data_IF_821034706038
#
_entry.id   IF_821034706038
#
_cell.length_a   1.000
_cell.length_b   1.000
_cell.length_c   1.000
_cell.angle_alpha   90.00
_cell.angle_beta   90.00
_cell.angle_gamma   90.00
#
_symmetry.space_group_name_H-M   'P 1'
#
loop_
_entity.id
_entity.type
_entity.pdbx_description
1 polymer ?
#
# COMPACT_ATOMS: atom_id res chain seq x y z
N UNK A 1 -4.54 -64.85 23.78
CA UNK A 1 -3.45 -64.61 22.70
C UNK A 1 -3.24 -63.90 21.70
N UNK A 2 -2.63 -62.80 22.18
CA UNK A 2 -1.48 -62.10 21.50
C UNK A 2 -1.71 -61.48 20.13
N UNK A 3 -1.47 -60.09 20.07
CA UNK A 3 -1.09 -59.04 20.43
C UNK A 3 -0.27 -58.42 18.92
N UNK A 4 -0.97 -57.20 18.97
CA UNK A 4 -0.38 -56.35 17.50
C UNK A 4 0.03 -55.07 18.35
N UNK A 5 1.06 -54.61 18.03
CA UNK A 5 2.22 -53.50 18.25
C UNK A 5 1.23 -52.19 17.60
N UNK A 6 1.01 -51.15 18.35
CA UNK A 6 1.08 -49.35 17.68
C UNK A 6 2.39 -49.56 17.21
N UNK A 7 2.68 -48.78 16.10
CA UNK A 7 3.85 -47.80 15.60
C UNK A 7 3.37 -46.58 16.03
N UNK A 8 3.56 -45.81 16.60
CA UNK A 8 3.78 -44.08 16.94
C UNK A 8 4.53 -43.89 15.46
N UNK A 9 4.35 -43.07 14.48
CA UNK A 9 5.06 -42.36 13.71
C UNK A 9 5.16 -40.96 14.26
N UNK A 10 6.94 -40.81 13.90
CA UNK A 10 7.15 -39.51 14.53
C UNK A 10 7.16 -37.91 13.53
N UNK A 11 6.38 -36.92 13.81
CA UNK A 11 6.30 -36.06 12.90
C UNK A 11 7.68 -35.57 11.86
N UNK A 12 8.49 -35.98 12.37
CA UNK A 12 10.17 -35.40 11.65
C UNK A 12 10.35 -35.75 9.95
N UNK A 13 9.20 -36.63 9.74
CA UNK A 13 9.47 -36.83 8.31
C UNK A 13 8.98 -36.63 7.34
N UNK A 14 7.52 -35.79 7.47
CA UNK A 14 6.89 -34.95 6.33
C UNK A 14 7.21 -33.34 5.97
N UNK A 15 8.10 -32.92 7.19
CA UNK A 15 8.91 -31.56 6.80
C UNK A 15 9.80 -31.63 5.99
N UNK A 16 10.91 -33.00 5.32
CA UNK A 16 11.87 -33.15 4.81
C UNK A 16 11.27 -33.02 2.57
N UNK A 17 10.00 -33.42 2.94
CA UNK A 17 10.02 -33.89 1.32
C UNK A 17 8.93 -32.39 0.30
N UNK A 18 8.15 -31.46 1.57
CA UNK A 18 7.84 -30.36 0.89
C UNK A 18 8.97 -29.54 0.13
N UNK A 19 10.25 -29.45 1.11
CA UNK A 19 11.59 -28.51 1.02
C UNK A 19 11.92 -29.20 -0.55
N UNK A 20 11.94 -29.85 -0.95
CA UNK A 20 12.49 -30.78 -2.67
C UNK A 20 11.48 -29.77 -3.90
N UNK A 21 10.32 -29.89 -3.53
CA UNK A 21 9.28 -29.64 -4.92
C UNK A 21 9.00 -28.39 -4.76
N UNK A 22 9.78 -27.19 -4.18
CA UNK A 22 9.70 -25.93 -4.72
C UNK A 22 11.25 -25.37 -5.56
N UNK A 23 12.32 -26.33 -5.27
CA UNK A 23 13.45 -25.73 -5.83
C UNK A 23 14.18 -26.24 -7.58
N UNK A 24 12.48 -26.38 -8.76
CA UNK A 24 12.89 -27.11 -9.71
C UNK A 24 11.99 -26.22 -10.65
N UNK A 25 11.60 -25.12 -10.23
CA UNK A 25 10.78 -23.83 -11.46
C UNK A 25 11.31 -22.72 -11.89
N UNK A 26 12.71 -22.71 -11.32
CA UNK A 26 13.38 -21.11 -11.79
C UNK A 26 14.76 -21.11 -12.33
N UNK A 27 14.84 -22.06 -13.55
CA UNK A 27 15.47 -21.45 -14.72
C UNK A 27 14.89 -21.48 -16.19
N UNK A 28 14.54 -20.49 -16.89
CA UNK A 28 14.63 -20.60 -18.33
C UNK A 28 14.56 -19.21 -18.71
N UNK A 29 14.53 -18.21 -18.35
CA UNK A 29 14.37 -16.93 -19.25
C UNK A 29 15.55 -16.26 -19.13
N UNK A 30 16.82 -16.55 -20.13
CA UNK A 30 17.73 -15.55 -20.61
C UNK A 30 18.22 -15.87 -21.18
N UNK A 31 18.42 -15.49 -22.10
CA UNK A 31 19.60 -15.75 -23.51
C UNK A 31 18.57 -14.95 -24.92
N UNK A 32 19.49 -13.92 -25.41
CA UNK A 32 19.42 -13.45 -27.02
C UNK A 32 20.17 -11.80 -26.70
N UNK A 33 21.27 -11.77 -26.42
CA UNK A 33 22.11 -10.69 -27.36
C UNK A 33 22.10 -10.78 -28.74
N UNK A 34 21.73 -10.32 -30.14
CA UNK A 34 22.31 -10.28 -30.90
C UNK A 34 23.17 -8.95 -31.25
N UNK A 35 24.22 -9.48 -31.48
CA UNK A 35 25.22 -8.72 -31.79
C UNK A 35 25.66 -7.83 -33.19
N UNK A 36 25.16 -6.29 -33.15
CA UNK A 36 25.48 -5.74 -34.53
C UNK A 36 27.47 -4.80 -35.22
N UNK A 37 27.47 -5.20 -35.51
CA UNK A 37 28.83 -4.90 -35.78
C UNK A 37 28.71 -3.39 -36.40
N UNK A 38 29.37 -2.40 -36.48
CA UNK A 38 30.50 -1.60 -36.71
C UNK A 38 30.45 -1.45 -38.53
N UNK A 39 30.28 -0.41 -39.00
CA UNK A 39 30.56 0.08 -40.72
C UNK A 39 30.56 1.73 -40.21
N UNK A 40 31.98 2.39 -40.34
CA UNK A 40 32.65 3.19 -40.24
C UNK A 40 32.48 4.28 -41.94
N UNK A 41 32.09 5.08 -41.95
CA UNK A 41 32.24 6.11 -42.46
C UNK A 41 32.78 7.09 -42.68
N UNK A 42 33.78 7.78 -42.74
CA UNK A 42 34.02 9.21 -42.41
C UNK A 42 33.59 10.24 -43.57
N UNK A 43 33.13 11.61 -43.06
CA UNK A 43 33.38 12.61 -43.72
C UNK A 43 33.55 13.75 -42.43
N UNK A 44 34.57 14.88 -42.88
CA UNK A 44 34.42 15.61 -42.17
C UNK A 44 34.18 17.30 -42.92
N UNK A 45 33.74 18.16 -42.01
CA UNK A 45 33.74 19.50 -42.26
C UNK A 45 33.90 20.10 -40.87
N UNK A 46 34.65 21.22 -40.63
CA UNK A 46 35.30 21.57 -39.42
C UNK A 46 34.46 22.73 -40.27
N UNK A 47 33.88 23.45 -38.45
CA UNK A 47 33.20 24.69 -37.88
C UNK A 47 33.58 25.07 -36.81
N UNK A 48 34.55 25.86 -37.21
CA UNK A 48 34.43 26.73 -35.72
C UNK A 48 33.69 26.97 -34.50
N UNK A 49 34.17 27.06 -33.11
CA UNK A 49 33.86 27.06 -32.11
C UNK A 49 34.32 28.44 -31.69
N UNK A 50 33.20 29.07 -31.81
CA UNK A 50 33.02 30.65 -30.78
C UNK A 50 32.13 30.88 -31.01
N UNK A 51 31.11 31.73 -29.53
CA UNK A 51 30.22 32.13 -29.26
C UNK A 51 28.92 31.90 -29.48
N UNK A 52 28.33 31.13 -28.56
CA UNK A 52 26.96 31.70 -27.80
C UNK A 52 27.06 31.17 -26.51
N UNK A 53 27.50 31.97 -25.62
CA UNK A 53 26.61 32.24 -23.92
C UNK A 53 25.66 33.20 -24.51
N UNK A 54 24.08 32.29 -24.77
CA UNK A 54 23.27 32.90 -24.32
C UNK A 54 22.60 32.22 -23.14
N UNK A 55 22.61 33.64 -21.84
CA UNK A 55 21.46 33.28 -20.53
C UNK A 55 20.45 32.30 -21.19
N UNK A 56 20.12 30.93 -20.72
CA UNK A 56 18.65 30.20 -20.80
C UNK A 56 19.07 29.81 -19.25
N UNK A 57 18.65 30.34 -17.92
CA UNK A 57 18.43 29.68 -16.96
C UNK A 57 17.15 29.78 -17.40
N UNK A 58 16.60 28.05 -17.91
CA UNK A 58 15.54 27.67 -17.98
C UNK A 58 15.28 26.96 -16.81
N UNK A 59 14.66 27.43 -15.51
CA UNK A 59 14.33 26.83 -14.68
C UNK A 59 13.47 26.28 -15.06
N UNK A 60 13.81 24.65 -15.42
CA UNK A 60 12.83 23.29 -15.47
C UNK A 60 12.47 23.78 -13.71
N UNK A 61 11.39 24.80 -13.39
CA UNK A 61 10.15 24.42 -12.78
C UNK A 61 9.47 23.43 -13.60
N UNK A 62 9.76 21.72 -12.52
CA UNK A 62 9.34 20.23 -12.75
C UNK A 62 8.15 21.24 -11.90
N UNK A 63 6.81 21.31 -11.97
CA UNK A 63 6.26 21.39 -10.68
C UNK A 63 5.80 20.05 -10.04
N UNK A 64 6.59 20.46 -9.08
CA UNK A 64 6.61 19.31 -8.34
C UNK A 64 5.08 19.18 -7.51
N UNK A 65 4.48 18.22 -8.26
CA UNK A 65 2.88 17.97 -7.79
C UNK A 65 2.86 18.03 -6.37
N UNK A 66 1.98 19.36 -5.71
CA UNK A 66 2.71 19.75 -4.71
C UNK A 66 1.76 18.56 -3.44
N UNK A 67 2.52 17.63 -2.75
CA UNK A 67 2.19 16.81 -2.06
C UNK A 67 1.22 17.12 -0.98
N UNK A 68 1.47 18.71 -0.84
CA UNK A 68 0.97 19.28 0.13
C UNK A 68 -0.79 19.61 0.04
N UNK A 69 -1.17 19.43 1.02
CA UNK A 69 -2.88 19.85 1.09
C UNK A 69 -3.11 20.75 2.03
N UNK A 70 -3.01 22.20 1.92
CA UNK A 70 -3.28 22.72 2.85
C UNK A 70 -4.68 22.94 3.63
N UNK A 71 -5.09 22.78 5.03
CA UNK A 71 -6.70 22.35 5.22
C UNK A 71 -7.71 24.34 4.79
N UNK A 72 -8.66 23.45 4.80
CA UNK A 72 -9.83 24.65 4.40
C UNK A 72 -9.71 25.59 5.59
N UNK A 73 -9.54 25.29 6.61
CA UNK A 73 -10.38 25.55 8.06
C UNK A 73 -9.52 25.04 9.32
N UNK A 74 -9.60 25.86 10.54
CA UNK A 74 -9.04 25.27 11.67
C UNK A 74 -9.73 24.25 12.46
N UNK A 75 -10.62 23.63 12.55
CA UNK A 75 -10.86 22.48 12.81
C UNK A 75 -10.47 21.41 11.84
N UNK A 76 -10.33 21.69 10.01
CA UNK A 76 -9.66 20.12 9.74
C UNK A 76 -7.78 20.97 9.90
N UNK A 77 -7.45 21.77 10.04
CA UNK A 77 -5.91 21.94 10.31
C UNK A 77 -5.62 21.38 12.06
N UNK A 78 -6.81 21.61 12.65
CA UNK A 78 -6.23 20.55 14.04
C UNK A 78 -6.18 19.27 13.65
N UNK A 79 -7.50 18.76 13.36
CA UNK A 79 -7.17 17.40 12.98
C UNK A 79 -6.20 16.38 12.27
N UNK A 80 -5.94 17.52 11.75
CA UNK A 80 -4.22 16.98 11.11
C UNK A 80 -3.38 17.06 11.59
N UNK A 81 -3.06 18.37 12.10
CA UNK A 81 -1.98 18.14 12.96
C UNK A 81 -2.13 17.14 14.42
N UNK A 82 -3.41 17.21 14.85
CA UNK A 82 -3.54 15.57 15.87
C UNK A 82 -3.20 14.70 15.45
N UNK A 83 -3.50 14.31 14.25
CA UNK A 83 -3.23 12.92 13.10
C UNK A 83 -2.00 13.07 13.25
N UNK A 84 -0.54 14.05 12.56
CA UNK A 84 0.43 14.15 12.10
C UNK A 84 1.16 13.94 13.61
N UNK A 85 0.96 14.64 14.72
CA UNK A 85 1.78 15.00 15.50
C UNK A 85 1.05 13.63 17.26
N UNK A 86 0.13 14.04 16.95
CA UNK A 86 0.12 13.22 18.54
C UNK A 86 0.19 11.58 17.95
N UNK A 87 -0.76 11.35 16.55
CA UNK A 87 -0.51 9.79 16.28
C UNK A 87 0.80 9.28 15.31
N UNK A 88 1.09 9.91 14.68
CA UNK A 88 2.08 9.68 13.52
C UNK A 88 3.52 10.03 14.21
N UNK A 89 4.05 10.66 15.28
CA UNK A 89 4.82 11.01 15.66
C UNK A 89 5.51 11.78 14.75
N UNK A 90 4.92 12.94 13.42
CA UNK A 90 5.89 13.75 12.88
C UNK A 90 6.40 14.83 13.33
N UNK A 91 7.50 15.19 12.66
CA UNK A 91 8.40 16.53 12.68
C UNK A 91 7.34 17.76 12.31
N UNK A 92 7.69 18.65 12.67
CA UNK A 92 7.23 19.96 12.42
C UNK A 92 7.34 20.07 11.02
N UNK A 93 8.78 19.72 9.71
CA UNK A 93 8.83 19.66 8.59
C UNK A 93 8.07 18.71 7.87
N UNK A 94 7.83 17.41 8.35
CA UNK A 94 6.82 16.34 7.66
C UNK A 94 5.38 17.02 7.79
N UNK A 95 5.02 17.70 8.74
CA UNK A 95 3.70 18.24 8.60
C UNK A 95 4.01 19.22 7.63
N UNK A 96 4.55 20.20 7.88
CA UNK A 96 4.98 21.43 6.39
C UNK A 96 5.21 20.76 5.36
N UNK A 97 5.40 19.83 5.10
CA UNK A 97 5.67 19.09 4.00
C UNK A 97 3.76 18.60 3.24
N UNK A 98 3.19 17.80 4.68
CA UNK A 98 1.90 17.36 4.23
C UNK A 98 0.94 18.50 3.91
N UNK A 99 1.19 19.90 4.58
CA UNK A 99 -0.34 20.82 4.54
C UNK A 99 0.40 21.88 4.00
N UNK A 100 1.84 22.20 3.16
CA UNK A 100 1.79 23.65 2.85
C UNK A 100 1.85 24.83 3.83
N UNK A 101 2.11 24.65 4.93
CA UNK A 101 2.00 25.72 5.59
C UNK A 101 3.81 25.40 6.27
N UNK A 102 4.09 27.01 6.68
CA UNK A 102 4.86 27.11 7.42
C UNK A 102 5.14 26.82 8.66
N UNK A 103 6.49 26.18 9.09
CA UNK A 103 6.90 25.77 10.57
C UNK A 103 6.46 27.03 11.51
N UNK A 104 6.09 28.19 11.69
CA UNK A 104 5.74 29.05 12.75
C UNK A 104 4.56 28.83 12.48
N UNK A 105 3.52 28.72 11.42
CA UNK A 105 2.20 28.58 11.38
C UNK A 105 2.25 27.22 12.03
N UNK A 106 2.43 25.63 11.90
CA UNK A 106 2.72 24.83 12.70
C UNK A 106 2.56 24.85 13.99
N UNK A 107 3.92 25.03 14.29
CA UNK A 107 4.37 25.91 15.60
C UNK A 107 3.36 26.15 16.94
N UNK A 108 3.12 27.70 16.13
CA UNK A 108 1.69 28.41 16.81
C UNK A 108 0.37 27.48 16.53
N UNK A 109 -0.03 27.06 16.32
CA UNK A 109 -1.26 25.95 16.09
C UNK A 109 -0.82 24.86 16.44
N UNK A 110 0.03 24.12 17.20
CA UNK A 110 0.36 23.31 18.19
C UNK A 110 0.04 23.46 19.42
N UNK A 111 0.76 25.25 19.62
CA UNK A 111 0.65 25.69 21.00
C UNK A 111 -0.16 26.19 21.43
N UNK A 112 -0.89 26.86 20.55
CA UNK A 112 -2.55 27.08 20.33
C UNK A 112 -3.61 25.67 21.07
N UNK A 113 -3.38 24.91 20.47
CA UNK A 113 -4.50 23.61 20.59
C UNK A 113 -3.49 22.93 21.53
N UNK A 114 -2.99 23.01 21.81
CA UNK A 114 -1.74 21.74 23.13
C UNK A 114 -1.31 20.33 22.31
N UNK A 115 -1.32 20.81 21.29
CA UNK A 115 -1.25 19.27 20.49
C UNK A 115 0.59 18.79 20.47
N UNK A 116 0.64 17.75 21.14
CA UNK A 116 1.78 17.20 21.34
C UNK A 116 2.04 15.46 21.19
N UNK A 117 2.92 14.93 20.85
CA UNK A 117 3.43 13.03 20.52
C UNK A 117 2.54 12.57 22.32
N UNK A 118 1.41 11.72 21.33
CA UNK A 118 1.08 10.93 22.54
C UNK A 118 1.29 9.32 22.91
N UNK A 119 1.50 8.60 23.28
CA UNK A 119 1.38 6.89 22.91
C UNK A 119 -0.20 6.61 22.59
N UNK A 120 0.02 5.99 21.45
CA UNK A 120 -0.73 5.06 20.59
C UNK A 120 -2.10 4.59 21.32
N UNK A 121 -3.34 4.74 21.20
CA UNK A 121 -4.07 4.38 21.76
C UNK A 121 -4.91 2.82 21.16
N UNK A 122 -4.42 2.08 19.97
CA UNK A 122 -4.66 1.33 19.68
C UNK A 122 -4.56 -0.02 20.66
N UNK A 123 -5.09 -1.43 20.79
CA UNK A 123 -5.17 -1.97 21.31
C UNK A 123 -5.29 -3.49 20.37
N UNK A 124 -5.76 -4.72 21.08
CA UNK A 124 -5.67 -5.90 20.11
C UNK A 124 -7.11 -6.04 19.68
N UNK A 125 -7.66 -5.46 20.60
CA UNK A 125 -9.18 -5.55 20.42
C UNK A 125 -10.24 -4.54 19.97
N UNK A 126 -9.10 -3.38 19.42
CA UNK A 126 -9.54 -2.05 18.89
C UNK A 126 -8.49 -1.42 18.16
N UNK A 127 -8.19 -1.52 16.84
CA UNK A 127 -7.28 -1.36 16.80
C UNK A 127 -7.48 0.41 15.69
N UNK A 128 -6.26 1.05 16.41
CA UNK A 128 -6.85 2.79 15.61
C UNK A 128 -6.56 2.65 14.59
N UNK A 129 -7.47 3.35 13.27
CA UNK A 129 -7.16 3.36 12.16
C UNK A 129 -7.36 5.12 11.43
N UNK A 130 -6.27 5.80 10.60
CA UNK A 130 -6.56 6.92 10.44
C UNK A 130 -6.05 7.21 9.17
N UNK A 131 -6.68 8.34 8.54
CA UNK A 131 -6.18 8.32 7.12
C UNK A 131 -4.88 8.75 7.02
N UNK A 132 -4.14 8.01 5.90
CA UNK A 132 -2.31 8.40 6.41
C UNK A 132 -2.25 10.12 5.66
N UNK A 133 -1.36 11.44 6.48
CA UNK A 133 -1.40 12.23 6.66
C UNK A 133 -0.64 12.54 4.77
N UNK A 134 0.04 11.80 4.25
CA UNK A 134 1.36 12.04 3.49
C UNK A 134 2.50 13.08 3.90
N UNK A 135 3.38 13.72 3.40
CA UNK A 135 4.44 14.12 3.99
C UNK A 135 5.68 13.52 4.60
N UNK A 136 5.27 11.90 5.06
CA UNK A 136 6.20 11.30 5.28
C UNK A 136 6.32 10.26 3.88
N UNK A 137 7.59 9.50 3.72
CA UNK A 137 7.07 8.55 2.40
C UNK A 137 6.55 7.19 2.81
N UNK A 138 5.73 6.34 3.10
CA UNK A 138 5.56 5.38 3.18
C UNK A 138 6.26 4.29 3.11
N UNK A 139 7.17 3.98 2.27
CA UNK A 139 8.04 3.31 1.61
C UNK A 139 9.78 3.37 1.61
N UNK A 140 9.76 2.29 2.01
CA UNK A 140 11.84 2.06 2.02
C UNK A 140 11.78 1.56 0.59
N UNK A 141 12.81 2.28 -0.19
CA UNK A 141 14.07 1.19 -1.17
C UNK A 141 13.23 1.38 -2.68
N UNK A 142 11.99 1.77 -2.42
CA UNK A 142 11.48 1.89 -4.22
C UNK A 142 10.98 3.33 -4.61
N UNK A 143 11.47 3.03 -5.88
CA UNK A 143 12.14 4.71 -6.60
C UNK A 143 11.34 6.04 -6.19
N UNK A 144 12.49 6.36 -5.24
CA UNK A 144 12.97 7.98 -4.73
C UNK A 144 11.56 8.99 -5.01
N UNK A 145 10.57 9.44 -4.80
CA UNK A 145 9.53 10.32 -5.29
C UNK A 145 8.38 9.56 -6.11
N UNK A 146 8.65 8.34 -6.66
CA UNK A 146 7.37 7.85 -7.30
C UNK A 146 6.22 7.54 -6.31
N UNK A 147 6.25 7.36 -5.04
CA UNK A 147 4.66 8.04 -4.36
C UNK A 147 4.45 9.41 -4.33
N UNK A 148 3.67 9.52 -5.70
CA UNK A 148 2.76 10.79 -5.33
C UNK A 148 1.56 10.43 -6.00
N UNK A 149 0.53 10.85 -5.78
CA UNK A 149 0.15 11.63 -4.17
C UNK A 149 0.70 10.67 -3.22
N UNK A 150 1.16 10.53 -2.06
CA UNK A 150 1.24 10.07 -0.60
C UNK A 150 -0.06 9.82 0.22
N UNK A 151 -1.01 10.51 -0.04
CA UNK A 151 -2.22 10.50 0.57
C UNK A 151 -3.36 9.85 -0.61
N UNK A 152 -4.57 9.78 -0.62
CA UNK A 152 -5.51 9.44 -1.32
C UNK A 152 -6.02 8.32 -0.66
N UNK A 153 -5.74 6.97 -1.58
CA UNK A 153 -6.27 5.52 -0.45
C UNK A 153 -5.50 5.04 -0.02
N UNK A 154 -4.69 5.72 0.86
CA UNK A 154 -3.99 5.37 2.23
C UNK A 154 -4.59 5.41 3.33
N UNK A 155 -4.45 4.34 4.53
CA UNK A 155 -4.49 4.91 6.13
C UNK A 155 -4.16 3.81 6.00
N UNK A 156 -3.61 4.62 7.93
CA UNK A 156 -2.83 3.96 9.00
C UNK A 156 -3.23 3.02 10.00
N UNK A 157 -2.96 1.84 10.06
CA UNK A 157 -3.09 1.38 11.09
C UNK A 157 -2.09 0.80 11.75
N UNK A 158 -2.22 1.24 13.42
CA UNK A 158 -1.78 1.61 14.68
C UNK A 158 -1.35 0.46 15.51
N UNK A 159 -0.19 0.01 15.76
CA UNK A 159 0.36 -1.59 16.02
C UNK A 159 -0.06 -1.07 17.57
N UNK A 160 -0.75 -2.31 17.94
CA UNK A 160 -1.60 -2.24 19.72
C UNK A 160 -0.55 -2.95 20.43
N UNK A 161 1.01 -2.63 20.30
CA UNK A 161 1.62 -2.72 21.66
C UNK A 161 2.75 -1.72 21.78
N UNK A 162 3.18 -1.39 22.74
CA UNK A 162 4.03 -0.10 22.68
C UNK A 162 5.09 0.39 22.37
N UNK A 163 5.32 0.86 21.34
CA UNK A 163 6.42 1.67 20.17
C UNK A 163 6.44 0.74 18.60
N UNK A 164 5.00 0.23 18.63
CA UNK A 164 5.04 -0.17 17.67
C UNK A 164 4.99 0.48 15.93
N UNK A 165 4.49 1.52 16.41
CA UNK A 165 4.58 2.08 14.72
C UNK A 165 3.13 1.79 14.50
N UNK A 166 3.09 2.30 12.60
CA UNK A 166 1.86 1.85 12.30
C UNK A 166 2.32 1.25 10.87
N UNK A 167 1.48 -0.14 10.61
CA UNK A 167 1.39 -0.27 8.98
C UNK A 167 0.78 0.39 7.99
N UNK A 168 0.88 1.55 6.74
CA UNK A 168 0.67 2.09 5.92
C UNK A 168 0.03 0.95 4.55
N UNK A 169 -1.80 0.78 4.56
CA UNK A 169 -2.55 0.43 3.51
C UNK A 169 -2.59 1.19 2.67
N UNK A 170 -2.40 1.12 1.54
CA UNK A 170 -2.91 1.40 0.02
C UNK A 170 -4.08 0.69 -0.32
N UNK A 171 -5.42 1.23 -0.32
CA UNK A 171 -6.65 0.05 -0.49
C UNK A 171 -7.93 1.03 -1.53
N UNK A 172 -7.30 0.79 -2.79
CA UNK A 172 -6.34 -0.21 -4.11
C UNK A 172 -5.25 1.25 -3.41
N UNK A 173 -4.15 0.58 -4.31
CA UNK A 173 -2.55 0.92 -4.85
C UNK A 173 -3.23 0.98 -6.36
N UNK A 174 -3.55 -0.15 -6.79
CA UNK A 174 -4.08 0.03 -8.51
C UNK A 174 -5.20 -0.78 -8.83
N UNK A 175 -5.67 -0.14 -10.19
CA UNK A 175 -6.84 -1.16 -10.42
C UNK A 175 -6.54 -1.35 -12.17
N UNK A 176 -6.57 -2.66 -12.31
CA UNK A 176 -6.56 -2.83 -14.10
C UNK A 176 -7.90 -3.20 -14.32
N UNK A 177 -8.37 -3.28 -15.78
CA UNK A 177 -9.36 -4.01 -16.66
C UNK A 177 -9.13 -4.10 -17.72
N UNK A 178 -10.16 -4.29 -18.71
CA UNK A 178 -9.72 -4.71 -20.39
C UNK A 178 -9.35 -3.34 -20.73
N UNK A 179 -9.83 -2.41 -20.41
CA UNK A 179 -9.52 -1.02 -20.39
C UNK A 179 -7.79 -0.42 -20.38
N UNK A 180 -7.23 -1.32 -19.98
CA UNK A 180 -5.82 -1.59 -19.08
C UNK A 180 -5.37 -0.62 -17.53
N UNK A 181 -4.77 -0.20 -17.26
CA UNK A 181 -4.36 0.36 -15.73
C UNK A 181 -5.09 1.47 -15.90
N UNK A 182 -6.85 1.49 -15.09
CA UNK A 182 -7.32 2.34 -14.88
C UNK A 182 -7.75 3.19 -13.53
N UNK A 183 -6.60 2.94 -12.65
CA UNK A 183 -6.11 3.70 -11.50
C UNK A 183 -5.46 3.41 -10.83
N UNK A 184 -3.88 4.33 -10.42
CA UNK A 184 -2.61 4.25 -9.50
C UNK A 184 -2.69 5.18 -8.57
N UNK A 185 -2.59 5.15 -7.06
CA UNK A 185 -1.88 5.55 -6.35
C UNK A 185 -0.72 6.00 -6.11
N UNK A 186 0.13 5.80 -7.25
CA UNK A 186 1.48 6.81 -7.42
C UNK A 186 1.76 6.99 -8.83
N UNK A 187 2.88 7.47 -9.17
CA UNK A 187 3.39 7.95 -10.37
C UNK A 187 4.06 7.03 -11.24
N UNK A 188 4.59 6.36 -10.65
CA UNK A 188 5.94 5.51 -11.26
C UNK A 188 5.49 5.04 -12.86
N UNK A 189 4.36 4.27 -13.41
CA UNK A 189 3.92 4.15 -14.79
C UNK A 189 2.66 5.12 -14.89
N UNK A 190 2.55 5.59 -16.22
CA UNK A 190 0.98 5.93 -16.36
C UNK A 190 0.06 5.20 -16.94
N UNK A 191 -1.29 5.86 -16.38
CA UNK A 191 -2.47 5.39 -16.48
C UNK A 191 -3.15 5.68 -17.57
N UNK A 192 -3.99 4.86 -18.02
CA UNK A 192 -5.01 5.55 -19.25
C UNK A 192 -5.04 6.83 -19.37
N UNK A 193 -5.71 7.82 -17.82
CA UNK A 193 -5.72 8.88 -17.66
C UNK A 193 -4.25 10.03 -18.02
N UNK A 194 -3.44 9.19 -17.22
CA UNK A 194 -2.19 10.22 -18.20
C UNK A 194 -1.59 10.26 -19.25
N UNK A 195 -2.06 9.03 -20.66
CA UNK A 195 -1.96 8.38 -21.73
C UNK A 195 -3.10 9.69 -22.21
N UNK A 196 -4.17 10.46 -22.27
CA UNK A 196 -5.54 11.23 -22.16
C UNK A 196 -4.42 12.44 -21.78
N UNK A 197 -3.45 12.91 -20.99
CA UNK A 197 -3.51 14.16 -19.96
C UNK A 197 -4.23 14.74 -19.70
N UNK A 198 -5.46 13.41 -18.82
CA UNK A 198 -6.27 13.97 -17.63
C UNK A 198 -5.75 13.51 -16.36
N UNK A 199 -5.54 14.88 -15.65
CA UNK A 199 -5.58 14.71 -14.31
C UNK A 199 -6.85 14.14 -13.44
N UNK A 200 -6.71 13.22 -12.41
CA UNK A 200 -7.58 12.89 -11.62
C UNK A 200 -8.02 13.28 -10.34
N UNK A 201 -9.29 14.52 -9.96
CA UNK A 201 -8.99 15.32 -8.61
C UNK A 201 -8.36 14.26 -7.67
N UNK A 202 -8.29 15.40 -6.61
CA UNK A 202 -7.76 14.58 -5.76
C UNK A 202 -8.54 13.72 -4.37
N UNK A 203 -8.79 13.20 -4.07
CA UNK A 203 -9.59 12.02 -3.05
C UNK A 203 -9.22 12.33 -1.29
N UNK A 204 -9.74 12.43 -0.79
CA UNK A 204 -9.82 12.33 0.78
C UNK A 204 -10.53 11.48 1.64
N UNK A 205 -9.94 10.90 2.36
CA UNK A 205 -11.14 9.24 3.30
C UNK A 205 -12.23 10.70 4.11
N UNK A 206 -13.58 9.75 3.95
CA UNK A 206 -14.56 10.55 5.39
C UNK A 206 -14.14 9.92 6.29
N UNK A 207 -14.38 10.52 7.54
CA UNK A 207 -14.12 10.01 8.77
C UNK A 207 -15.38 9.78 9.49
N UNK A 208 -16.35 8.99 9.73
CA UNK A 208 -17.75 8.70 10.20
C UNK A 208 -17.86 8.97 11.95
N UNK A 209 -18.43 8.90 12.17
CA UNK A 209 -18.80 8.74 14.20
C UNK A 209 -18.63 7.64 14.56
N UNK A 210 -18.73 6.66 13.81
CA UNK A 210 -18.10 5.17 14.72
C UNK A 210 -16.95 5.15 14.47
N UNK A 211 -15.63 5.97 13.95
CA UNK A 211 -14.46 5.91 13.74
C UNK A 211 -14.10 4.91 12.91
N UNK A 212 -15.35 4.47 11.80
CA UNK A 212 -14.98 4.02 10.28
C UNK A 212 -14.48 5.19 9.14
N UNK A 213 -13.81 4.78 8.34
CA UNK A 213 -13.41 5.98 6.95
C UNK A 213 -13.74 4.72 5.91
N UNK A 214 -14.45 5.75 4.62
CA UNK A 214 -14.66 5.52 3.41
C UNK A 214 -14.17 6.79 2.78
N UNK A 215 -14.17 6.56 1.42
CA UNK A 215 -13.24 7.17 0.47
C UNK A 215 -14.19 6.40 -1.08
N UNK A 216 -14.47 7.12 -1.60
CA UNK A 216 -14.86 7.22 -3.50
C UNK A 216 -14.63 8.14 -4.48
N UNK A 217 -14.00 7.61 -5.25
CA UNK A 217 -13.19 8.00 -6.59
C UNK A 217 -14.24 7.78 -7.78
N UNK A 218 -14.77 9.09 -8.31
CA UNK A 218 -14.92 9.11 -9.89
C UNK A 218 -14.11 9.36 -10.90
N UNK A 219 -14.09 7.96 -11.91
CA UNK A 219 -13.15 8.25 -13.03
C UNK A 219 -13.99 8.93 -14.39
N UNK A 220 -12.98 9.41 -14.92
CA UNK A 220 -13.63 10.29 -16.37
C UNK A 220 -14.60 9.31 -17.06
N UNK A 221 -14.18 8.26 -17.39
CA UNK A 221 -15.27 7.40 -18.11
C UNK A 221 -16.50 6.62 -16.89
N UNK A 222 -16.66 7.21 -16.23
CA UNK A 222 -18.11 7.13 -15.32
C UNK A 222 -17.99 6.03 -14.24
N UNK A 223 -17.08 5.07 -14.17
CA UNK A 223 -16.46 4.05 -13.34
C UNK A 223 -16.31 4.61 -11.88
N UNK A 224 -16.79 4.03 -11.10
CA UNK A 224 -16.50 4.98 -10.08
C UNK A 224 -16.23 3.82 -8.39
N UNK A 225 -15.47 3.95 -8.19
CA UNK A 225 -14.67 2.75 -7.25
C UNK A 225 -14.70 3.56 -5.42
N UNK A 226 -14.80 2.53 -4.57
CA UNK A 226 -14.55 3.18 -3.19
C UNK A 226 -13.97 2.05 -1.92
N UNK A 227 -13.49 2.33 -0.60
CA UNK A 227 -13.39 1.41 0.32
C UNK A 227 -13.72 2.32 1.31
N UNK A 228 -14.52 1.16 2.52
CA UNK A 228 -14.82 1.59 3.79
C UNK A 228 -13.61 0.25 4.44
N UNK A 229 -13.67 1.35 5.83
CA UNK A 229 -12.68 0.04 6.45
C UNK A 229 -13.15 0.68 7.64
N UNK A 230 -13.34 -0.60 8.58
CA UNK A 230 -14.06 0.03 9.80
C UNK A 230 -13.84 -0.93 10.94
N UNK A 231 -12.99 -0.74 12.01
CA UNK A 231 -12.67 -1.65 13.51
C UNK A 231 -13.75 -2.96 13.50
N UNK A 232 -12.79 -3.82 14.00
CA UNK A 232 -13.63 -5.33 14.51
C UNK A 232 -12.75 -6.19 15.04
N UNK A 233 -13.71 -6.76 15.93
CA UNK A 233 -13.04 -7.18 17.14
C UNK A 233 -11.52 -8.57 16.27
N UNK A 234 -10.48 -7.78 16.98
CA UNK A 234 -9.38 -8.32 17.01
C UNK A 234 -8.38 -7.70 15.29
N UNK A 235 -9.23 -6.86 14.50
CA UNK A 235 -9.03 -6.62 13.09
C UNK A 235 -9.82 -5.24 12.49
N UNK A 236 -9.03 -5.04 11.32
CA UNK A 236 -10.12 -3.80 10.65
C UNK A 236 -10.93 -4.65 9.14
N UNK A 237 -11.64 -4.67 9.05
CA UNK A 237 -12.49 -4.91 7.87
C UNK A 237 -12.61 -4.25 7.03
N UNK A 238 -12.52 -4.53 5.86
CA UNK A 238 -11.95 -3.42 4.64
C UNK A 238 -12.81 -4.13 3.64
N UNK A 239 -13.92 -2.91 2.83
CA UNK A 239 -15.23 -3.11 1.79
C UNK A 239 -14.68 -2.81 0.89
N UNK A 240 -14.38 -2.85 -0.16
CA UNK A 240 -14.27 -2.23 -1.60
C UNK A 240 -15.50 -2.61 -2.32
N UNK A 241 -15.74 -1.50 -3.26
CA UNK A 241 -16.50 -1.56 -4.56
C UNK A 241 -15.88 -1.31 -5.84
N UNK A 242 -16.38 -1.80 -7.04
CA UNK A 242 -16.42 -1.21 -7.64
C UNK A 242 -18.12 -0.86 -8.61
N UNK A 243 -18.40 0.31 -9.17
CA UNK A 243 -19.47 0.38 -10.08
C UNK A 243 -18.83 0.82 -11.62
N UNK A 244 -19.62 -0.21 -12.20
CA UNK A 244 -19.24 -0.07 -13.99
C UNK A 244 -20.07 1.14 -13.94
N UNK A 245 -19.95 2.30 -14.37
CA UNK A 245 -20.95 3.43 -14.87
C UNK A 245 -20.95 3.70 -16.16
N UNK A 246 -19.86 3.25 -17.50
CA UNK A 246 -19.36 3.39 -18.60
C UNK A 246 -21.00 2.46 -19.48
N UNK A 247 -20.42 2.13 -20.66
CA UNK A 247 -21.19 1.59 -21.73
C UNK A 247 -20.56 0.11 -22.18
N UNK A 248 -19.71 -0.18 -21.44
CA UNK A 248 -19.02 -1.20 -21.94
C UNK A 248 -18.44 -2.34 -20.72
N UNK A 249 -18.78 -3.37 -21.37
CA UNK A 249 -18.60 -4.02 -19.89
C UNK A 249 -17.29 -4.48 -19.85
N UNK A 250 -17.13 -4.82 -18.28
CA UNK A 250 -15.61 -4.55 -17.74
C UNK A 250 -15.11 -6.01 -17.42
N UNK A 251 -14.14 -6.68 -17.79
CA UNK A 251 -13.28 -7.97 -17.50
C UNK A 251 -11.90 -7.86 -17.01
N UNK A 252 -11.29 -8.82 -16.84
CA UNK A 252 -10.21 -9.17 -15.88
C UNK A 252 -9.48 -7.69 -14.77
N UNK A 253 -10.63 -7.45 -14.18
CA UNK A 253 -10.57 -6.57 -13.36
C UNK A 253 -10.13 -6.68 -11.75
N UNK A 254 -8.58 -6.49 -12.14
CA UNK A 254 -7.29 -7.35 -11.38
C UNK A 254 -7.24 -5.87 -10.37
N UNK A 255 -7.31 -5.94 -8.61
CA UNK A 255 -6.94 -4.80 -7.88
C UNK A 255 -5.69 -5.20 -7.05
N UNK A 256 -4.72 -4.68 -7.07
CA UNK A 256 -3.38 -4.70 -6.07
C UNK A 256 -3.24 -3.59 -5.50
N UNK A 257 -3.50 -4.53 -3.57
CA UNK A 257 -3.43 -3.69 -2.70
C UNK A 257 -2.08 -3.82 -1.99
N UNK A 258 -1.49 -3.10 -1.46
CA UNK A 258 -0.25 -2.86 -0.62
C UNK A 258 -0.53 -2.54 1.20
N UNK A 259 0.71 -3.12 1.64
CA UNK A 259 0.70 -2.89 3.30
C UNK A 259 2.41 -2.46 3.29
N UNK A 260 2.64 -1.69 3.97
CA UNK A 260 4.01 -1.09 3.70
C UNK A 260 4.22 -0.93 5.02
N UNK A 261 5.31 -0.96 5.69
CA UNK A 261 5.98 -1.37 6.75
C UNK A 261 7.12 0.05 7.43
N UNK A 262 7.09 0.60 6.42
CA UNK A 262 8.64 1.93 6.84
C UNK A 262 8.46 1.95 8.52
N UNK A 263 7.28 2.07 8.52
CA UNK A 263 6.86 2.97 10.04
C UNK A 263 6.53 1.94 11.15
N UNK A 264 6.58 0.64 10.86
CA UNK A 264 6.12 -0.46 11.51
C UNK A 264 7.66 -0.70 12.48
N UNK A 265 7.63 -0.90 13.39
CA UNK A 265 9.06 -1.03 14.28
C UNK A 265 9.10 -2.61 14.25
N UNK A 266 10.49 -3.28 13.80
CA UNK A 266 10.89 -4.47 13.05
C UNK A 266 10.40 -5.33 12.49
N UNK A 267 9.39 -4.81 11.56
CA UNK A 267 9.41 -4.85 10.29
C UNK A 267 9.76 -4.63 8.54
N UNK A 268 10.92 -3.30 8.70
CA UNK A 268 11.30 -2.59 8.16
C UNK A 268 11.91 -3.32 7.11
N UNK A 269 12.41 -4.73 7.69
CA UNK A 269 13.42 -5.43 6.62
C UNK A 269 13.46 -5.62 5.28
N UNK A 270 14.16 -5.14 4.67
CA UNK A 270 14.18 -5.71 2.86
C UNK A 270 14.24 -7.00 2.64
N UNK A 271 13.37 -7.77 2.92
CA UNK A 271 13.54 -8.68 2.46
C UNK A 271 12.39 -9.75 2.52
N UNK A 272 12.33 -10.88 1.77
CA UNK A 272 10.98 -12.21 1.18
C UNK A 272 11.42 -12.80 2.55
N UNK A 273 12.47 -13.24 3.18
CA UNK A 273 12.40 -14.03 4.45
C UNK A 273 11.23 -14.18 5.60
N UNK A 274 11.03 -13.35 6.21
CA UNK A 274 10.09 -12.44 6.88
C UNK A 274 8.55 -12.47 6.54
N UNK A 275 8.09 -12.74 5.52
CA UNK A 275 7.11 -13.11 4.64
C UNK A 275 6.19 -14.76 4.86
N UNK A 276 5.27 -14.98 5.02
CA UNK A 276 4.47 -15.98 4.82
C UNK A 276 3.11 -16.25 4.11
N UNK A 277 3.40 -17.21 3.09
CA UNK A 277 2.12 -16.69 1.87
C UNK A 277 1.50 -17.92 2.19
N UNK A 278 0.13 -17.85 2.68
CA UNK A 278 -1.08 -18.55 2.92
C UNK A 278 -2.48 -18.11 2.16
N UNK A 279 -2.43 -18.09 0.52
CA UNK A 279 -3.56 -17.65 -0.06
C UNK A 279 -4.81 -18.26 0.68
N UNK A 280 -5.71 -16.81 0.56
CA UNK A 280 -5.78 -15.58 0.44
C UNK A 280 -4.71 -14.69 1.85
N UNK A 281 -4.34 -15.28 2.51
CA UNK A 281 -3.12 -14.16 3.37
C UNK A 281 -2.08 -14.05 3.14
N UNK A 282 -1.83 -13.28 3.41
CA UNK A 282 -0.24 -13.00 3.62
C UNK A 282 0.35 -12.22 5.01
N UNK A 283 1.41 -13.00 5.19
CA UNK A 283 1.53 -12.81 6.94
C UNK A 283 2.88 -12.25 6.79
N UNK A 284 3.32 -11.15 7.46
CA UNK A 284 5.01 -10.65 7.76
C UNK A 284 4.76 -10.57 9.32
N UNK A 285 6.16 -11.14 9.71
CA UNK A 285 7.01 -10.67 10.90
C UNK A 285 7.57 -10.27 11.09
N UNK A 286 8.06 -9.72 12.48
CA UNK A 286 8.87 -8.39 13.11
C UNK A 286 10.42 -9.20 12.81
N UNK A 287 11.68 -8.57 13.36
CA UNK A 287 12.68 -9.51 13.39
C UNK A 287 12.41 -10.39 14.31
N UNK A 288 11.76 -10.29 15.37
CA UNK A 288 11.93 -11.14 16.51
C UNK A 288 11.26 -12.81 16.37
N UNK A 289 10.32 -12.36 15.16
CA UNK A 289 9.16 -13.19 15.04
C UNK A 289 8.18 -13.66 15.83
N UNK A 290 7.53 -12.63 16.48
CA UNK A 290 6.94 -12.94 17.33
C UNK A 290 5.44 -11.73 17.45
N UNK A 291 5.60 -10.49 16.37
CA UNK A 291 4.47 -9.99 16.24
C UNK A 291 4.25 -9.90 14.91
N UNK A 292 3.27 -9.95 14.10
CA UNK A 292 2.83 -10.73 12.76
C UNK A 292 1.92 -9.40 12.32
N UNK A 293 1.83 -8.97 11.37
CA UNK A 293 0.72 -8.05 10.54
C UNK A 293 0.36 -9.07 9.51
N UNK A 294 -0.96 -8.92 9.29
CA UNK A 294 -1.82 -10.53 8.43
C UNK A 294 -2.71 -9.52 7.57
N UNK A 295 -2.81 -9.83 6.45
CA UNK A 295 -3.90 -9.05 5.37
C UNK A 295 -4.13 -10.38 4.33
N UNK A 296 -5.34 -10.56 4.16
CA UNK A 296 -6.54 -10.90 3.21
C UNK A 296 -7.30 -10.85 2.42
N UNK A 297 -7.70 -10.69 1.19
CA UNK A 297 -9.00 -10.14 0.36
C UNK A 297 -9.49 -11.42 -0.19
N UNK A 298 -10.63 -11.14 -0.29
CA UNK A 298 -11.47 -12.24 -1.39
C UNK A 298 -12.85 -11.38 -2.36
N UNK A 299 -12.89 -12.27 -3.72
CA UNK A 299 -12.23 -13.35 -4.08
C UNK A 299 -10.97 -12.90 -4.09
N UNK A 300 -9.83 -13.77 -4.39
CA UNK A 300 -8.55 -13.73 -4.29
C UNK A 300 -7.97 -14.46 -5.77
N UNK A 301 -7.07 -13.30 -6.01
CA UNK A 301 -6.05 -13.85 -6.93
C UNK A 301 -4.65 -14.22 -6.80
N UNK A 302 -3.99 -13.23 -5.88
CA UNK A 302 -2.61 -13.81 -5.59
C UNK A 302 -1.63 -13.15 -4.50
N UNK A 303 -1.01 -13.67 -3.84
CA UNK A 303 -0.19 -13.14 -2.70
C UNK A 303 0.77 -13.54 -3.16
N UNK A 304 1.91 -12.27 -2.85
CA UNK A 304 3.47 -11.51 -2.84
C UNK A 304 4.01 -10.50 -2.35
N UNK A 305 5.47 -10.02 -2.34
CA UNK A 305 6.19 -9.24 -1.41
C UNK A 305 6.99 -9.02 -2.41
N UNK A 306 7.63 -7.57 -2.06
CA UNK A 306 8.58 -7.13 -2.98
C UNK A 306 9.78 -7.24 -1.73
N UNK A 307 10.86 -7.40 -1.78
CA UNK A 307 11.99 -7.73 -0.72
C UNK A 307 12.71 -6.33 -0.68
N UNK A 308 12.97 -5.34 -1.71
CA UNK A 308 13.37 -4.01 -1.85
C UNK A 308 12.68 -3.09 -1.03
N UNK A 309 11.44 -3.39 -1.08
CA UNK A 309 10.31 -2.60 0.01
C UNK A 309 9.75 -3.94 0.67
N UNK A 310 9.98 -3.03 2.13
CA UNK A 310 9.26 -3.73 3.17
C UNK A 310 7.80 -4.09 2.76
N UNK A 311 7.00 -4.29 2.58
CA UNK A 311 6.04 -4.02 2.38
C UNK A 311 5.14 -5.69 1.76
N UNK A 312 4.06 -5.84 1.68
CA UNK A 312 3.26 -7.31 1.02
C UNK A 312 1.96 -7.05 0.59
N UNK A 313 1.38 -7.97 0.16
CA UNK A 313 0.39 -8.18 -1.19
C UNK A 313 -0.68 -9.11 -0.98
N UNK A 314 -1.56 -8.57 -0.49
CA UNK A 314 -2.80 -9.88 -0.52
C UNK A 314 -4.07 -8.97 -2.22
N UNK A 315 -3.61 -9.85 -3.33
CA UNK A 315 -4.46 -9.29 -4.54
C UNK A 315 -5.27 -9.58 -4.82
N UNK A 316 -6.83 -8.74 -4.78
CA UNK A 316 -7.88 -9.46 -5.07
C UNK A 316 -8.49 -9.44 -6.88
N UNK A 317 -9.62 -9.82 -6.90
CA UNK A 317 -10.17 -10.21 -9.00
C UNK A 317 -11.46 -9.94 -8.46
N UNK A 318 -12.01 -8.56 -8.48
CA UNK A 318 -13.39 -8.31 -9.05
C UNK A 318 -14.00 -9.08 -9.79
N UNK A 319 -15.50 -9.72 -9.80
CA UNK A 319 -15.95 -10.50 -10.86
C UNK A 319 -16.02 -9.62 -12.14
N UNK A 320 -16.16 -10.22 -13.51
CA UNK A 320 -16.60 -9.28 -14.37
C UNK A 320 -17.81 -8.40 -14.32
N UNK A 321 -18.29 -6.80 -14.61
CA UNK A 321 -18.93 -6.21 -14.45
C UNK A 321 -19.83 -5.05 -15.17
N UNK A 322 -21.42 -6.02 -16.24
CA UNK A 322 -21.81 -5.40 -16.99
C UNK A 322 -22.01 -3.73 -16.82
N UNK A 323 -22.34 -3.14 -17.96
CA UNK A 323 -22.86 -1.27 -17.30
C UNK A 323 -23.81 -1.49 -16.17
N UNK A 324 -24.12 -0.10 -15.38
CA UNK A 324 -24.43 -0.08 -14.12
C UNK A 324 -24.39 -0.76 -12.99
N UNK A 325 -23.51 -2.20 -13.04
CA UNK A 325 -23.66 -3.24 -12.16
C UNK A 325 -22.76 -2.80 -11.02
N UNK A 326 -22.53 -3.36 -9.87
CA UNK A 326 -21.41 -3.03 -8.95
C UNK A 326 -20.92 -4.46 -8.22
N UNK A 327 -19.70 -4.15 -8.42
CA UNK A 327 -18.98 -5.42 -7.70
C UNK A 327 -18.31 -5.27 -6.57
N UNK A 328 -17.93 -6.40 -5.24
CA UNK A 328 -17.64 -6.25 -4.31
C UNK A 328 -16.11 -7.04 -3.72
N UNK A 329 -15.71 -6.27 -3.18
CA UNK A 329 -14.23 -7.40 -2.11
C UNK A 329 -14.45 -7.12 -0.99
N UNK A 330 -14.06 -8.01 0.06
CA UNK A 330 -13.81 -7.95 1.47
C UNK A 330 -12.65 -8.27 1.29
N UNK A 331 -11.79 -7.57 2.69
CA UNK A 331 -10.28 -7.58 2.93
C UNK A 331 -10.43 -7.52 4.95
N UNK A 332 -9.21 -8.21 4.96
CA UNK A 332 -9.67 -8.47 6.61
C UNK A 332 -7.33 -8.04 6.88
N UNK A 333 -7.44 -6.63 7.87
CA UNK A 333 -6.10 -6.41 8.40
C UNK A 333 -5.93 -6.44 9.95
N UNK A 334 -4.69 -7.25 10.32
CA UNK A 334 -5.05 -7.48 11.61
C UNK A 334 -3.35 -7.87 12.05
N UNK A 335 -3.57 -7.14 13.90
CA UNK A 335 -1.84 -7.38 14.19
C UNK A 335 -1.78 -9.21 15.30
N UNK A 336 -1.01 -9.70 15.35
CA UNK A 336 -0.56 -10.78 16.23
C UNK A 336 0.06 -10.85 16.81
N UNK A 337 0.20 -10.90 18.07
CA UNK A 337 1.47 -11.31 18.62
C UNK A 337 1.60 -12.76 19.51
N UNK A 338 2.13 -13.41 18.71
CA UNK A 338 2.36 -14.95 19.06
C UNK A 338 3.56 -15.69 18.05
N UNK A 339 3.61 -16.96 18.39
CA UNK A 339 4.54 -17.77 17.55
C UNK A 339 4.01 -19.20 16.49
N UNK A 340 2.48 -18.89 16.91
CA UNK A 340 1.38 -19.86 15.96
C UNK A 340 0.73 -19.15 14.89
N UNK A 341 1.45 -19.06 14.05
CA UNK A 341 1.19 -17.86 12.88
C UNK A 341 0.12 -18.89 12.05
N UNK A 342 0.21 -20.05 12.12
CA UNK A 342 -1.04 -21.18 11.27
C UNK A 342 -2.06 -21.12 12.26
N UNK A 343 -2.39 -21.31 13.70
CA UNK A 343 -3.14 -21.41 14.37
C UNK A 343 -4.23 -19.85 14.44
N UNK A 344 -2.86 -18.93 14.25
CA UNK A 344 -3.89 -17.61 13.83
C UNK A 344 -4.75 -17.92 12.61
N UNK A 345 -4.33 -17.63 11.87
CA UNK A 345 -5.03 -17.93 10.07
C UNK A 345 -6.53 -18.37 10.44
N UNK A 346 -5.82 -19.60 10.44
CA UNK A 346 -6.74 -20.82 11.51
C UNK A 346 -8.36 -20.44 12.02
N UNK A 347 -7.65 -19.61 12.85
CA UNK A 347 -8.62 -18.72 13.86
C UNK A 347 -9.59 -17.78 12.97
N UNK A 348 -9.21 -16.81 12.32
CA UNK A 348 -9.02 -15.89 11.56
C UNK A 348 -10.00 -16.43 10.17
N UNK A 349 -10.14 -17.82 9.73
CA UNK A 349 -11.20 -18.47 8.64
C UNK A 349 -12.14 -18.75 9.52
N UNK A 350 -11.80 -19.21 10.49
CA UNK A 350 -12.97 -19.87 11.70
C UNK A 350 -14.22 -18.28 11.82
N UNK A 351 -13.51 -17.38 11.94
CA UNK A 351 -14.36 -15.86 12.08
C UNK A 351 -15.56 -15.65 11.27
N UNK A 352 -15.06 -16.03 9.95
CA UNK A 352 -15.63 -15.65 8.45
C UNK A 352 -16.41 -14.28 8.22
N UNK A 353 -14.79 -13.33 8.12
CA UNK A 353 -14.89 -11.85 7.88
C UNK A 353 -15.28 -11.55 6.46
N UNK A 354 -15.44 -12.73 5.73
CA UNK A 354 -15.33 -12.55 3.98
C UNK A 354 -16.85 -12.91 3.84
N UNK A 355 -17.45 -13.19 4.90
CA UNK A 355 -18.76 -13.63 4.61
C UNK A 355 -19.84 -12.29 4.58
#
# INVERSE_FOLDING_TARGET
MKGAYNRLMHPSALFSDILKLVSHSLSLFCMGQGTLRSLSARVGTLVPWWLVWGLGLGSNLQAASSVARTPSHDSELRYWLENMITHHHFSVSEAASATGLSHPQIEKAMQEWSIQPSPTRSSPSHLLVLPYPGGRHPRIGFLDGAIDPQRETKVSAFAPWKGGGYAVLDIPEAIWSNLGLTYLAHTHIPTVWDEQSIALETTEWTRHPDHSLSMERLLPNGISFGTHVAGAHGGLIMDMWLRNGSEAALDDLRVQNCVMFRELAGFEVQSNDNKLLLPPYIACHDVEGRRWAITAWTPHQRCWANAPCPCMHSDPQFPDCAPGETQRLKGWFSFYQGVDIVGEIQRLQDLGWDR
#
